data_IF_965069277027
#
_entry.id   IF_965069277027
#
_cell.length_a   1.000
_cell.length_b   1.000
_cell.length_c   1.000
_cell.angle_alpha   90.00
_cell.angle_beta   90.00
_cell.angle_gamma   90.00
#
_symmetry.space_group_name_H-M   'P 1'
#
loop_
_entity.id
_entity.type
_entity.pdbx_description
1 polymer ?
#
# COMPACT_ATOMS: atom_id res chain seq x y z
N UNK A 1 25.56 17.06 27.58
CA UNK A 1 24.77 15.92 27.27
C UNK A 1 22.97 16.04 27.11
N UNK A 2 22.86 17.02 27.39
CA UNK A 2 21.05 17.80 26.73
C UNK A 2 20.62 18.25 25.73
N UNK A 3 21.60 18.58 24.63
CA UNK A 3 21.89 18.79 23.69
C UNK A 3 20.86 17.16 22.42
N UNK A 4 21.53 15.90 23.16
CA UNK A 4 21.16 14.90 22.18
C UNK A 4 19.47 14.89 22.71
N UNK A 5 19.06 14.78 24.11
CA UNK A 5 17.53 14.66 24.10
C UNK A 5 16.57 15.23 22.84
N UNK A 6 16.65 16.67 22.92
CA UNK A 6 16.10 17.18 21.71
C UNK A 6 15.94 16.55 20.61
N UNK A 7 16.77 15.85 19.61
CA UNK A 7 17.15 15.77 18.66
C UNK A 7 16.17 14.64 18.61
N UNK A 8 16.41 13.88 19.75
CA UNK A 8 15.41 12.55 20.02
C UNK A 8 14.17 12.57 20.12
N UNK A 9 13.93 13.26 20.75
CA UNK A 9 12.33 13.64 20.82
C UNK A 9 11.61 14.17 19.30
N UNK A 10 12.80 15.23 18.84
CA UNK A 10 12.22 15.25 17.24
C UNK A 10 12.24 14.20 16.06
N UNK A 11 13.33 13.03 16.37
CA UNK A 11 13.28 12.18 15.38
C UNK A 11 12.00 11.13 15.85
N UNK A 12 11.48 10.64 16.93
CA UNK A 12 10.69 10.30 17.30
C UNK A 12 9.18 10.76 16.83
N UNK A 13 8.87 12.23 16.97
CA UNK A 13 7.97 12.54 16.62
C UNK A 13 7.49 12.53 15.32
N UNK A 14 8.68 12.17 14.61
CA UNK A 14 8.72 12.61 12.77
C UNK A 14 8.51 11.19 12.20
N UNK A 15 8.99 9.94 13.11
CA UNK A 15 8.94 8.69 12.87
C UNK A 15 7.12 8.29 13.07
N UNK A 16 6.60 8.94 14.28
CA UNK A 16 5.21 8.48 14.49
C UNK A 16 4.54 9.23 13.44
N UNK A 17 4.72 10.70 13.29
CA UNK A 17 3.84 11.09 12.34
C UNK A 17 3.95 10.66 11.11
N UNK A 18 4.87 10.12 10.41
CA UNK A 18 5.07 9.16 9.01
C UNK A 18 4.38 8.26 8.85
N UNK A 19 4.70 7.61 10.19
CA UNK A 19 3.47 6.08 10.32
C UNK A 19 2.03 6.57 10.70
N UNK A 20 1.66 7.99 10.81
CA UNK A 20 -0.08 8.15 10.74
C UNK A 20 -0.01 8.57 9.38
N UNK A 21 0.44 9.13 8.88
CA UNK A 21 0.36 9.67 7.45
C UNK A 21 0.55 8.65 6.65
N UNK A 22 1.42 8.01 6.56
CA UNK A 22 1.45 6.82 5.60
C UNK A 22 -0.20 5.69 6.04
N UNK A 23 -0.20 5.34 7.30
CA UNK A 23 -1.70 4.99 7.50
C UNK A 23 -2.16 5.13 7.12
N UNK A 24 -2.84 6.54 6.89
CA UNK A 24 -4.18 7.36 7.07
C UNK A 24 -4.41 7.32 5.20
N UNK A 25 -3.23 7.87 4.23
CA UNK A 25 -3.11 8.11 3.07
C UNK A 25 -2.95 6.78 2.34
N UNK A 26 -2.57 5.76 3.12
CA UNK A 26 -2.79 4.19 3.01
C UNK A 26 -3.78 3.75 2.24
N UNK A 27 -4.56 4.10 3.53
CA UNK A 27 -6.46 3.94 3.60
C UNK A 27 -6.97 4.48 2.34
N UNK A 28 -7.11 5.86 2.43
CA UNK A 28 -7.58 6.73 0.99
C UNK A 28 -7.37 6.41 -0.04
N UNK A 29 -5.82 6.09 -0.09
CA UNK A 29 -5.69 5.23 -1.51
C UNK A 29 -6.11 4.27 -1.61
N UNK A 30 -6.18 3.14 -1.16
CA UNK A 30 -6.99 2.15 -1.10
C UNK A 30 -8.26 1.98 -1.21
N UNK A 31 -9.57 2.53 -0.68
CA UNK A 31 -10.33 3.26 -1.21
C UNK A 31 -10.60 4.11 -2.42
N UNK A 32 -10.04 5.16 -2.77
CA UNK A 32 -9.90 5.91 -3.82
C UNK A 32 -9.70 4.76 -5.15
N UNK A 33 -8.90 3.89 -5.16
CA UNK A 33 -8.21 2.96 -6.43
C UNK A 33 -9.94 1.87 -6.40
N UNK A 34 -10.11 1.18 -5.25
CA UNK A 34 -11.02 0.30 -5.57
C UNK A 34 -12.50 1.30 -6.01
N UNK A 35 -12.83 2.28 -5.80
CA UNK A 35 -13.63 3.27 -6.34
C UNK A 35 -13.27 3.43 -7.56
N UNK A 36 -12.27 3.96 -8.08
CA UNK A 36 -12.23 4.49 -10.04
C UNK A 36 -11.86 2.85 -10.63
N UNK A 37 -11.60 2.03 -10.01
CA UNK A 37 -12.44 0.21 -10.88
C UNK A 37 -13.58 0.12 -10.87
N UNK A 38 -13.97 0.40 -10.01
CA UNK A 38 -15.55 0.31 -10.16
C UNK A 38 -16.24 1.07 -11.19
N UNK A 39 -15.97 2.56 -11.04
CA UNK A 39 -16.45 3.25 -11.84
C UNK A 39 -16.17 2.94 -13.23
N UNK A 40 -15.01 2.66 -13.39
CA UNK A 40 -14.33 2.19 -15.18
C UNK A 40 -15.37 0.94 -16.00
N UNK A 41 -15.23 -0.05 -14.61
CA UNK A 41 -15.89 -1.31 -15.09
C UNK A 41 -17.54 -0.87 -15.28
N UNK A 42 -18.11 0.04 -14.63
CA UNK A 42 -19.45 0.84 -14.64
C UNK A 42 -19.88 1.39 -15.83
N UNK A 43 -18.54 2.09 -16.31
CA UNK A 43 -18.58 2.89 -17.81
C UNK A 43 -18.54 1.71 -18.61
N UNK A 44 -17.89 0.68 -18.86
CA UNK A 44 -17.26 -0.42 -19.74
C UNK A 44 -19.02 -1.13 -19.90
N UNK A 45 -19.32 -1.70 -19.21
CA UNK A 45 -20.04 -2.17 -18.52
C UNK A 45 -21.93 -1.87 -18.68
N UNK A 46 -22.10 -0.67 -19.16
CA UNK A 46 -23.07 -0.02 -18.65
C UNK A 46 -24.24 -0.48 -17.58
N UNK A 47 -23.76 -1.17 -16.42
CA UNK A 47 -24.02 -1.56 -15.45
C UNK A 47 -23.31 -1.71 -14.34
N UNK A 48 -23.98 -0.92 -13.09
CA UNK A 48 -22.61 -1.08 -12.22
C UNK A 48 -22.88 -2.71 -10.87
N UNK A 49 -23.85 -3.54 -11.45
CA UNK A 49 -24.02 -4.86 -10.85
C UNK A 49 -24.18 -6.00 -11.87
N UNK A 50 -24.00 -5.65 -13.17
CA UNK A 50 -23.27 -6.99 -14.05
C UNK A 50 -22.41 -8.11 -13.11
N UNK A 51 -22.96 -9.30 -13.15
CA UNK A 51 -22.16 -10.24 -12.59
C UNK A 51 -20.86 -10.38 -13.31
N UNK A 52 -20.47 -10.30 -14.71
CA UNK A 52 -19.75 -10.07 -15.76
C UNK A 52 -18.74 -9.10 -15.16
N UNK A 53 -18.95 -7.74 -14.84
CA UNK A 53 -18.51 -6.55 -14.28
C UNK A 53 -17.82 -6.64 -12.55
N UNK A 54 -18.50 -7.43 -12.04
CA UNK A 54 -18.31 -7.89 -11.07
C UNK A 54 -17.10 -8.88 -10.65
N UNK A 55 -17.43 -9.98 -11.89
CA UNK A 55 -16.03 -11.08 -12.14
C UNK A 55 -14.88 -10.29 -12.23
N UNK A 56 -15.34 -9.44 -13.19
CA UNK A 56 -13.43 -8.52 -14.10
C UNK A 56 -13.13 -7.79 -12.72
N UNK A 57 -14.12 -7.18 -11.65
CA UNK A 57 -13.69 -6.49 -10.78
C UNK A 57 -12.62 -6.96 -9.94
N UNK A 58 -13.19 -8.13 -9.64
CA UNK A 58 -12.13 -8.99 -8.72
C UNK A 58 -11.20 -9.67 -9.33
N UNK A 59 -11.06 -10.26 -10.20
CA UNK A 59 -9.95 -10.65 -10.98
C UNK A 59 -8.55 -9.42 -10.98
N UNK A 60 -9.34 -8.44 -11.49
CA UNK A 60 -8.07 -7.33 -11.66
C UNK A 60 -8.17 -7.02 -9.99
N UNK A 61 -8.80 -6.66 -8.75
CA UNK A 61 -7.95 -6.28 -7.48
C UNK A 61 -7.24 -7.76 -7.09
N UNK A 62 -7.42 -9.23 -7.48
CA UNK A 62 -6.56 -10.02 -7.28
C UNK A 62 -4.81 -10.14 -7.54
N UNK A 63 -5.14 -9.48 -8.90
CA UNK A 63 -3.72 -9.33 -9.58
C UNK A 63 -3.35 -8.47 -9.15
N UNK A 64 -3.67 -7.39 -8.61
CA UNK A 64 -3.50 -6.21 -8.25
C UNK A 64 -2.73 -6.44 -6.62
N UNK A 65 -3.10 -7.31 -6.07
CA UNK A 65 -2.89 -7.48 -4.58
C UNK A 65 -1.39 -8.60 -4.63
N UNK A 66 -1.74 -10.06 -5.58
CA UNK A 66 -1.02 -10.29 -5.56
C UNK A 66 0.71 -10.07 -6.35
N UNK A 67 0.40 -9.29 -7.29
CA UNK A 67 1.32 -8.35 -7.86
C UNK A 67 2.00 -7.59 -6.89
N UNK A 68 1.57 -6.86 -5.87
CA UNK A 68 1.99 -5.44 -4.98
C UNK A 68 2.92 -6.40 -4.14
N UNK A 69 2.08 -7.48 -3.66
CA UNK A 69 3.08 -8.69 -2.39
C UNK A 69 3.93 -9.11 -3.17
N UNK A 70 3.67 -9.69 -4.16
CA UNK A 70 5.46 -9.82 -4.84
C UNK A 70 6.60 -8.94 -4.68
N UNK A 71 6.09 -8.08 -5.15
CA UNK A 71 7.49 -6.32 -5.25
C UNK A 71 7.34 -6.04 -3.45
N UNK A 72 6.91 -6.25 -2.89
CA UNK A 72 7.12 -5.34 -1.62
C UNK A 72 7.89 -6.71 -1.07
N UNK A 73 8.12 -8.26 -1.58
CA UNK A 73 8.22 -9.24 -0.80
C UNK A 73 9.99 -9.61 -1.36
N UNK A 74 9.67 -9.08 -2.80
CA UNK A 74 11.15 -8.99 -3.05
C UNK A 74 12.18 -7.79 -3.46
N UNK A 75 11.31 -6.50 -2.75
CA UNK A 75 12.17 -5.46 -2.36
C UNK A 75 12.80 -5.70 -0.65
N UNK A 76 11.88 -6.01 -0.13
CA UNK A 76 12.25 -6.53 1.41
C UNK A 76 13.20 -7.54 1.47
N UNK A 77 13.41 -8.79 0.72
CA UNK A 77 14.54 -9.84 0.70
C UNK A 77 15.74 -8.82 -0.28
N UNK A 78 15.52 -7.63 -1.08
CA UNK A 78 16.57 -7.43 -1.39
C UNK A 78 17.27 -6.50 -0.53
N UNK A 79 16.77 -5.61 0.41
CA UNK A 79 16.91 -4.80 1.46
C UNK A 79 17.71 -5.54 2.55
N UNK A 80 17.17 -6.47 2.44
CA UNK A 80 18.05 -7.80 4.05
C UNK A 80 18.98 -7.90 3.35
N UNK A 81 19.07 -8.28 2.23
CA UNK A 81 20.71 -9.06 1.37
C UNK A 81 21.38 -7.55 1.63
N UNK A 82 21.32 -6.44 1.24
CA UNK A 82 22.05 -5.40 1.38
C UNK A 82 22.78 -4.97 2.22
N UNK A 83 22.09 -5.44 3.33
CA UNK A 83 22.01 -4.89 4.71
C UNK A 83 22.89 -6.11 5.29
N UNK A 84 23.89 -7.38 4.64
CA UNK A 84 24.31 -7.93 4.89
C UNK A 84 23.87 -9.23 6.46
N UNK A 85 22.10 -9.02 6.49
CA UNK A 85 21.42 -9.85 7.22
C UNK A 85 21.03 -11.37 6.32
N UNK A 86 21.35 -11.95 7.30
CA UNK A 86 20.54 -13.66 6.88
C UNK A 86 19.22 -13.29 6.73
N UNK A 87 19.15 -14.18 5.30
CA UNK A 87 18.06 -14.07 4.73
C UNK A 87 17.76 -15.79 4.78
N UNK A 88 16.73 -16.07 5.91
CA UNK A 88 15.79 -17.68 6.26
C UNK A 88 14.73 -17.97 5.20
#
# INVERSE_FOLDING_TARGET
MAASKGTAFKVQLLEAMSTLIIGAFGLVAALAWNEAIKAMIATIFKSDNSILGNLVYAIIVTVLAVVMTILITRSVKKAKISAGMETE
#
